data_IF_161306380619
#
_entry.id   IF_161306380619
#
_cell.length_a   1.000
_cell.length_b   1.000
_cell.length_c   1.000
_cell.angle_alpha   90.00
_cell.angle_beta   90.00
_cell.angle_gamma   90.00
#
_symmetry.space_group_name_H-M   'P 1'
#
loop_
_entity.id
_entity.type
_entity.pdbx_description
1 polymer ?
#
# COMPACT_ATOMS: atom_id res chain seq x y z
N UNK A 1 -7.46 -10.71 4.63
CA UNK A 1 -6.42 -9.78 3.92
C UNK A 1 -4.92 -9.88 3.60
N UNK A 2 -4.97 -9.70 2.83
CA UNK A 2 -3.69 -9.80 1.51
C UNK A 2 -2.25 -8.73 2.24
N UNK A 3 -0.86 -9.21 2.63
CA UNK A 3 -0.02 -8.54 3.28
C UNK A 3 0.25 -7.25 2.49
N UNK A 4 -0.15 -7.55 0.93
CA UNK A 4 0.62 -6.41 0.12
C UNK A 4 -0.99 -5.25 0.22
N UNK A 5 -1.93 -6.08 0.70
CA UNK A 5 -3.16 -4.77 0.66
C UNK A 5 -2.50 -3.81 1.97
N UNK A 6 -2.27 -4.94 3.06
CA UNK A 6 -2.27 -3.98 4.13
C UNK A 6 -0.78 -3.25 4.37
N UNK A 7 0.03 -3.73 3.82
CA UNK A 7 1.62 -2.55 3.44
C UNK A 7 1.08 -1.41 2.61
N UNK A 8 -0.14 -1.64 1.37
CA UNK A 8 -0.35 -0.65 0.59
C UNK A 8 -1.27 0.54 1.10
N UNK A 9 -1.72 -0.48 2.14
CA UNK A 9 -3.13 1.20 3.25
C UNK A 9 -1.82 1.84 4.31
N UNK A 10 -0.69 1.03 4.46
CA UNK A 10 0.16 1.56 5.43
C UNK A 10 1.28 2.69 4.83
N UNK A 11 1.75 2.58 3.57
CA UNK A 11 2.04 3.39 2.74
C UNK A 11 0.85 4.95 1.88
N UNK A 12 -0.14 4.28 2.15
CA UNK A 12 -1.46 5.15 1.83
C UNK A 12 -1.29 6.25 2.84
N UNK A 13 -0.90 6.27 4.02
CA UNK A 13 -1.10 7.10 5.46
C UNK A 13 -0.51 8.08 5.20
N UNK A 14 0.90 7.89 4.27
CA UNK A 14 1.85 8.86 4.34
C UNK A 14 1.56 10.62 3.52
N UNK A 15 2.09 11.43 3.92
CA UNK A 15 1.51 12.58 3.58
C UNK A 15 2.47 12.47 2.58
N UNK A 16 3.47 11.54 1.40
CA UNK A 16 3.62 11.84 0.62
C UNK A 16 2.95 11.62 -1.20
N UNK A 17 2.97 12.43 -1.40
CA UNK A 17 1.91 12.04 -3.04
C UNK A 17 2.51 10.85 -3.57
N UNK A 18 3.89 10.90 -3.94
CA UNK A 18 4.98 10.02 -4.44
C UNK A 18 4.78 8.53 -3.60
N UNK A 19 4.48 8.38 -2.79
CA UNK A 19 3.93 7.64 -1.69
C UNK A 19 2.82 6.57 -1.69
N UNK A 20 1.55 7.45 -1.40
CA UNK A 20 0.13 7.24 -1.74
C UNK A 20 -0.25 6.80 -3.23
N UNK A 21 0.38 7.60 -4.30
CA UNK A 21 0.68 7.08 -5.70
C UNK A 21 0.89 5.44 -6.00
N UNK A 22 2.21 5.13 -4.68
CA UNK A 22 2.91 4.09 -5.37
C UNK A 22 1.99 3.06 -4.34
N UNK A 23 1.34 3.33 -3.19
CA UNK A 23 0.17 2.35 -2.78
C UNK A 23 -1.12 1.99 -3.57
N UNK A 24 -1.53 3.53 -3.86
CA UNK A 24 -3.06 2.49 -4.96
C UNK A 24 -2.24 1.76 -6.08
N UNK A 25 -0.98 2.24 -7.01
CA UNK A 25 -0.44 1.10 -7.75
C UNK A 25 -0.17 -0.31 -7.38
N UNK A 26 0.18 -0.75 -6.09
CA UNK A 26 0.18 -1.64 -5.63
C UNK A 26 -1.06 -2.14 -5.30
N UNK A 27 -2.36 -1.75 -4.68
CA UNK A 27 -3.69 -2.43 -4.74
C UNK A 27 -4.32 -2.81 -6.27
N UNK A 28 -3.83 -1.39 -7.60
CA UNK A 28 -4.49 -1.97 -8.47
C UNK A 28 -3.34 -2.62 -9.58
N UNK A 29 -2.53 -3.16 -8.97
CA UNK A 29 -1.67 -4.70 -9.62
C UNK A 29 -0.64 -3.62 -10.61
N UNK A 30 -0.78 -2.43 -10.93
CA UNK A 30 0.22 -1.83 -11.74
C UNK A 30 1.65 -1.92 -11.44
N UNK A 31 1.94 -1.97 -10.04
CA UNK A 31 3.38 -2.28 -9.63
C UNK A 31 3.45 -3.34 -8.64
N UNK A 32 4.01 -4.79 -8.70
CA UNK A 32 4.07 -5.48 -7.77
C UNK A 32 5.16 -5.23 -6.31
N UNK A 33 4.57 -5.46 -5.17
CA UNK A 33 5.77 -5.27 -4.37
C UNK A 33 6.97 -5.31 -4.50
N UNK A 34 7.63 -7.02 -5.21
CA UNK A 34 8.98 -6.86 -5.58
C UNK A 34 9.77 -5.94 -6.41
N UNK A 35 8.86 -6.02 -7.25
CA UNK A 35 9.32 -4.25 -8.16
C UNK A 35 9.37 -2.99 -7.51
N UNK A 36 8.36 -2.78 -6.94
CA UNK A 36 8.74 -1.21 -5.78
C UNK A 36 9.46 -1.66 -4.74
N UNK A 37 10.36 -2.57 -4.55
CA UNK A 37 11.56 -2.76 -3.56
C UNK A 37 12.75 -2.26 -4.09
N UNK A 38 12.69 -2.53 -5.86
CA UNK A 38 13.84 -2.69 -6.54
C UNK A 38 13.79 -0.43 -6.36
N UNK A 39 13.29 0.32 -6.16
CA UNK A 39 13.19 1.71 -6.73
C UNK A 39 13.63 1.99 -5.28
N UNK A 40 14.91 2.78 -5.01
CA UNK A 40 15.87 3.08 -4.30
C UNK A 40 14.83 4.20 -3.29
N UNK A 41 14.15 4.98 -3.87
CA UNK A 41 13.64 5.77 -3.27
C UNK A 41 12.20 5.40 -2.63
N UNK A 42 11.70 4.39 -2.98
CA UNK A 42 10.67 3.34 -2.22
C UNK A 42 10.37 2.32 -0.91
N UNK A 43 12.00 2.00 -1.22
CA UNK A 43 12.25 0.66 -0.84
C UNK A 43 12.70 1.57 0.93
N UNK A 44 12.74 2.09 1.72
CA UNK A 44 12.96 2.91 2.77
C UNK A 44 11.44 3.20 3.17
N UNK A 45 10.51 3.05 2.62
CA UNK A 45 9.25 3.19 3.26
C UNK A 45 8.66 1.94 3.12
N UNK A 46 8.78 1.34 2.02
CA UNK A 46 8.24 0.09 2.23
C UNK A 46 8.79 -0.87 3.31
N UNK A 47 10.00 -1.15 3.67
CA UNK A 47 10.38 -1.15 4.66
C UNK A 47 9.85 -1.28 6.20
N UNK A 48 9.82 0.57 6.15
CA UNK A 48 9.27 0.83 7.39
C UNK A 48 7.88 0.42 7.79
N UNK A 49 6.94 0.42 6.51
CA UNK A 49 5.55 -0.21 6.17
C UNK A 49 5.45 -1.88 6.52
N UNK A 50 6.29 -2.57 6.08
CA UNK A 50 6.65 -3.86 6.40
C UNK A 50 7.06 -4.24 8.24
N UNK A 51 7.43 -2.87 8.57
CA UNK A 51 7.89 -3.05 10.29
C UNK A 51 6.76 -2.78 10.76
N UNK A 52 6.05 -1.65 10.57
CA UNK A 52 4.55 -1.29 11.36
C UNK A 52 3.80 -2.23 10.78
N UNK A 53 3.70 -2.65 10.05
CA UNK A 53 2.43 -3.94 10.26
C UNK A 53 2.85 -5.04 10.69
N UNK A 54 3.77 -5.66 11.43
CA UNK A 54 4.78 -6.49 12.38
C UNK A 54 3.87 -5.72 14.06
N UNK A 55 3.95 -4.66 14.18
CA UNK A 55 3.81 -3.95 15.41
C UNK A 55 2.46 -3.38 15.67
N UNK A 56 1.93 -3.14 14.66
CA UNK A 56 0.47 -2.47 14.93
C UNK A 56 -0.64 -3.48 14.15
N UNK A 57 -1.71 -3.40 15.12
CA UNK A 57 -2.83 -4.30 14.18
C UNK A 57 -3.14 -2.98 13.76
N UNK A 58 -3.77 -3.46 12.18
CA UNK A 58 -4.15 -3.27 10.79
C UNK A 58 -5.86 -3.22 11.09
N UNK A 59 -6.78 -2.49 10.32
CA UNK A 59 -7.99 -2.77 10.58
C UNK A 59 -8.15 -3.71 9.26
N UNK A 60 -8.55 -4.79 9.35
CA UNK A 60 -9.45 -5.41 8.10
C UNK A 60 -10.27 -4.51 7.30
N UNK A 61 -11.19 -3.91 8.14
CA UNK A 61 -12.32 -3.42 7.60
C UNK A 61 -11.84 -1.73 6.88
N UNK A 62 -10.75 -1.03 7.38
CA UNK A 62 -10.47 0.04 7.01
C UNK A 62 -9.57 -0.15 5.52
N UNK A 63 -8.32 -1.61 5.41
CA UNK A 63 -7.81 -2.34 4.29
C UNK A 63 -8.87 -2.56 3.38
N UNK A 64 -9.80 -2.92 3.38
CA UNK A 64 -11.34 -3.18 2.88
C UNK A 64 -11.77 -2.10 2.37
N UNK A 65 -12.03 -0.87 3.06
CA UNK A 65 -12.72 0.20 2.29
C UNK A 65 -11.70 0.78 1.25
N UNK A 66 -10.37 0.78 1.94
CA UNK A 66 -9.27 1.49 1.28
C UNK A 66 -8.97 0.69 -0.30
N UNK A 67 -9.08 -0.95 -0.42
CA UNK A 67 -8.92 -1.47 -1.05
C UNK A 67 -10.14 -1.92 -2.13
N UNK A 68 -11.33 -2.01 -1.68
CA UNK A 68 -12.50 -1.50 -2.56
C UNK A 68 -12.84 0.07 -3.17
N UNK A 69 -11.90 0.98 -2.94
CA UNK A 69 -12.37 2.34 -2.82
C UNK A 69 -11.68 2.83 -4.58
N UNK A 70 -9.83 2.13 -4.34
CA UNK A 70 -9.09 2.00 -5.39
C UNK A 70 -9.04 1.00 -6.17
N UNK A 71 -10.02 -0.14 -6.17
CA UNK A 71 -9.74 -1.29 -6.84
C UNK A 71 -11.04 -1.18 -7.72
N UNK A 72 -12.52 -0.78 -7.01
CA UNK A 72 -13.80 -1.07 -7.80
C UNK A 72 -14.16 0.61 -8.64
N UNK A 73 -13.10 1.49 -8.20
CA UNK A 73 -13.85 3.54 -8.59
C UNK A 73 -12.80 3.68 -10.30
N UNK A 74 -11.70 2.45 -10.20
CA UNK A 74 -11.29 2.37 -11.60
C UNK A 74 -11.56 2.04 -12.65
N UNK A 75 -13.48 1.47 -12.46
CA UNK A 75 -14.26 1.36 -13.49
C UNK A 75 -15.26 2.38 -13.65
N UNK A 76 -15.41 3.29 -13.96
CA UNK A 76 -16.68 4.37 -14.23
C UNK A 76 -15.73 5.42 -15.44
#
# INVERSE_FOLDING_TARGET
MDRVSCIAYLLFQSEQTRIRKLAINLVTGEISLNAAKKIADFYPHIVSAEKQLKRTYVSQEEVCEFVETYLFTAQA
#
